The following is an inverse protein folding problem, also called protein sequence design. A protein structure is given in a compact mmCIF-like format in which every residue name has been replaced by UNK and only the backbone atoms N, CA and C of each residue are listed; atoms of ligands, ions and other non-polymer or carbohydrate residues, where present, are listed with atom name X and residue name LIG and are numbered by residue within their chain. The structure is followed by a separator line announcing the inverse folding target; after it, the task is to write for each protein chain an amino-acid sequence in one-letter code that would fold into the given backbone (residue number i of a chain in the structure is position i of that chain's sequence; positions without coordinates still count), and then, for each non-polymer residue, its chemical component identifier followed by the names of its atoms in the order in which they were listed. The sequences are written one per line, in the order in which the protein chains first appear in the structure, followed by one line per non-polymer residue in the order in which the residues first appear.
data_IF_099662786095
#
_entry.id   IF_099662786095
#
_cell.length_a   1.000
_cell.length_b   1.000
_cell.length_c   1.000
_cell.angle_alpha   90.00
_cell.angle_beta   90.00
_cell.angle_gamma   90.00
#
_symmetry.space_group_name_H-M   'P 1'
#
loop_
_entity.id
_entity.type
_entity.pdbx_description
1 polymer ?
#
# COMPACT_ATOMS: atom_id res chain seq x y z
N UNK A 1 13.76 4.21 -7.97
CA UNK A 1 12.80 4.58 -7.31
C UNK A 1 13.14 5.75 -6.72
N UNK A 2 11.97 7.15 -7.32
CA UNK A 2 12.81 8.02 -7.64
C UNK A 2 12.51 8.91 -5.68
N UNK A 3 13.39 9.78 -5.02
CA UNK A 3 13.11 9.58 -3.77
C UNK A 3 12.30 11.39 -3.74
N UNK A 4 11.93 11.58 -5.36
CA UNK A 4 11.25 12.90 -5.29
C UNK A 4 9.08 12.66 -5.31
N UNK A 5 9.29 11.37 -5.00
CA UNK A 5 7.82 10.92 -4.83
C UNK A 5 6.99 10.94 -3.72
N UNK A 6 7.02 12.35 -2.71
CA UNK A 6 5.88 12.06 -2.28
C UNK A 6 4.83 10.95 -1.89
N UNK A 7 4.92 10.35 -1.10
CA UNK A 7 3.37 10.14 -0.12
C UNK A 7 1.93 10.91 -0.69
N UNK A 8 1.42 10.62 -1.50
CA UNK A 8 0.04 11.44 -0.86
C UNK A 8 -0.67 10.92 -0.04
N UNK A 9 -0.88 11.98 0.97
CA UNK A 9 -1.72 11.94 2.02
C UNK A 9 -3.33 11.87 2.22
N UNK A 10 -3.53 10.88 3.24
CA UNK A 10 -4.76 10.52 3.45
C UNK A 10 -5.71 11.40 3.27
N UNK A 11 -5.51 12.94 3.69
CA UNK A 11 -6.73 13.66 3.31
C UNK A 11 -6.35 14.53 1.72
N UNK A 12 -5.50 14.40 1.18
CA UNK A 12 -5.37 14.88 -0.29
C UNK A 12 -6.24 13.59 -1.09
N UNK A 13 -6.11 11.90 -0.87
CA UNK A 13 -6.59 10.84 -1.35
C UNK A 13 -8.35 11.06 -1.37
N UNK A 14 -8.94 11.26 0.34
CA UNK A 14 -9.89 11.64 0.40
C UNK A 14 -10.92 12.44 -0.31
N UNK A 15 -10.26 13.68 -0.54
CA UNK A 15 -10.63 15.13 -0.81
C UNK A 15 -11.30 14.38 -2.59
N UNK A 16 -10.30 13.72 -3.35
CA UNK A 16 -10.20 13.44 -5.05
C UNK A 16 -11.48 12.04 -4.90
N UNK A 17 -12.03 11.80 -3.59
CA UNK A 17 -13.17 10.59 -3.61
C UNK A 17 -14.34 10.88 -3.97
N UNK A 18 -14.66 12.18 -3.26
CA UNK A 18 -15.74 13.03 -3.55
C UNK A 18 -15.91 13.56 -4.73
N UNK A 19 -15.40 13.35 -5.98
CA UNK A 19 -15.43 13.86 -7.44
C UNK A 19 -15.83 12.55 -8.16
N UNK A 20 -15.66 11.31 -7.75
CA UNK A 20 -15.94 10.33 -8.65
C UNK A 20 -16.88 9.09 -8.26
N UNK A 21 -17.14 9.05 -9.93
CA UNK A 21 -18.07 7.65 -10.17
C UNK A 21 -18.26 6.76 -8.93
N UNK A 22 -19.67 5.98 -8.21
CA UNK A 22 -19.38 4.79 -7.84
C UNK A 22 -18.64 3.27 -8.43
N UNK A 23 -18.81 3.49 -9.57
CA UNK A 23 -17.71 2.71 -10.45
C UNK A 23 -16.15 2.74 -10.36
N UNK A 24 -15.59 3.51 -10.15
CA UNK A 24 -14.23 4.14 -10.02
C UNK A 24 -14.18 4.06 -8.48
N UNK A 25 -14.97 4.05 -7.70
CA UNK A 25 -14.81 3.84 -6.00
C UNK A 25 -14.34 2.36 -5.61
N UNK A 26 -15.68 1.49 -6.81
CA UNK A 26 -15.08 -0.08 -6.68
C UNK A 26 -13.92 -0.63 -7.89
N UNK A 27 -13.90 -0.22 -8.49
CA UNK A 27 -11.80 -0.44 -8.86
C UNK A 27 -11.40 0.36 -8.34
N UNK A 28 -11.24 1.11 -7.79
CA UNK A 28 -10.20 1.58 -6.83
C UNK A 28 -9.98 0.65 -5.59
N UNK A 29 -10.74 0.24 -4.80
CA UNK A 29 -10.84 -0.62 -3.95
C UNK A 29 -10.36 -1.93 -4.68
N UNK A 30 -10.47 -2.17 -5.61
CA UNK A 30 -10.45 -3.50 -6.13
C UNK A 30 -8.49 -3.71 -6.83
N UNK A 31 -8.53 -2.43 -7.35
CA UNK A 31 -6.68 -2.16 -7.55
C UNK A 31 -6.19 -2.16 -5.90
N UNK A 32 -6.46 -1.62 -5.03
CA UNK A 32 -5.95 -1.45 -3.71
C UNK A 32 -5.48 -2.81 -3.11
N UNK A 33 -6.71 -3.38 -2.85
CA UNK A 33 -6.83 -5.21 -2.62
C UNK A 33 -5.45 -5.70 -3.63
N UNK A 34 -5.86 -5.81 -4.58
CA UNK A 34 -4.36 -6.24 -5.45
C UNK A 34 -3.10 -5.53 -5.16
N UNK A 35 -2.75 -4.51 -4.70
CA UNK A 35 -1.41 -4.41 -4.91
C UNK A 35 -0.79 -4.79 -3.33
N UNK A 36 -2.17 -4.59 -2.14
CA UNK A 36 -1.91 -5.10 -0.91
C UNK A 36 -1.64 -6.82 -1.12
N UNK A 37 -2.29 -7.68 -1.72
CA UNK A 37 -2.74 -9.18 -2.27
C UNK A 37 -0.78 -9.39 -2.54
N UNK A 38 -0.21 -8.36 -3.82
CA UNK A 38 1.47 -8.16 -4.25
C UNK A 38 2.31 -8.17 -3.41
N UNK A 39 2.16 -7.36 -2.58
CA UNK A 39 3.12 -6.77 -1.65
C UNK A 39 3.35 -7.78 -0.51
N UNK A 40 2.12 -8.11 0.21
CA UNK A 40 1.92 -9.32 1.35
C UNK A 40 2.88 -11.01 0.38
N UNK A 41 2.72 -10.98 -0.61
CA UNK A 41 3.48 -12.34 -0.88
C UNK A 41 4.98 -11.81 -1.38
N UNK A 42 5.34 -10.43 -1.83
CA UNK A 42 6.75 -10.50 -2.11
C UNK A 42 7.28 -10.07 -0.70
N UNK A 43 6.59 -9.80 0.70
CA UNK A 43 7.07 -9.73 1.73
C UNK A 43 7.24 -10.94 2.28
N UNK A 44 6.43 -11.78 2.19
CA UNK A 44 6.38 -13.36 2.58
C UNK A 44 7.71 -13.73 1.89
N UNK A 45 8.49 -13.65 0.53
CA UNK A 45 9.80 -13.86 -0.04
C UNK A 45 10.96 -13.73 1.10
N UNK A 46 10.54 -12.45 0.74
CA UNK A 46 11.45 -11.35 1.13
C UNK A 46 11.94 -11.91 3.27
N UNK A 47 10.74 -12.53 3.87
CA UNK A 47 11.03 -12.45 5.11
C UNK A 47 11.80 -13.79 4.97
N UNK A 48 11.74 -14.77 3.85
CA UNK A 48 12.32 -16.07 4.39
C UNK A 48 13.79 -15.74 3.85
N UNK A 49 14.29 -15.11 2.84
CA UNK A 49 15.65 -14.62 2.21
C UNK A 49 16.06 -14.05 3.66
N UNK A 50 15.54 -12.91 4.38
CA UNK A 50 16.53 -12.28 5.82
C UNK A 50 16.25 -13.06 6.50
N UNK A 51 15.49 -14.11 7.02
CA UNK A 51 15.71 -15.22 7.81
C UNK A 51 17.03 -16.21 7.97
N UNK A 52 17.78 -16.15 6.28
CA UNK A 52 18.74 -17.29 6.00
C UNK A 52 19.68 -16.48 5.97
N UNK A 53 20.02 -14.91 5.34
CA UNK A 53 20.94 -14.07 5.28
C UNK A 53 21.53 -13.01 5.98
N UNK A 54 20.17 -13.40 7.04
CA UNK A 54 20.41 -11.84 8.45
C UNK A 54 20.89 -10.28 7.68
N UNK A 55 20.06 -10.38 6.20
CA UNK A 55 20.31 -9.20 5.63
C UNK A 55 19.45 -7.68 6.60
N UNK A 56 20.30 -6.79 6.77
CA UNK A 56 19.66 -5.63 7.63
C UNK A 56 18.99 -4.81 6.26
N UNK A 57 19.28 -4.72 5.09
CA UNK A 57 18.34 -3.47 4.18
C UNK A 57 17.05 -4.20 3.74
N UNK A 58 17.11 -5.74 3.60
CA UNK A 58 16.33 -6.51 3.29
C UNK A 58 15.40 -5.89 4.50
N UNK A 59 15.57 -6.01 5.69
CA UNK A 59 14.98 -6.16 6.90
C UNK A 59 13.78 -4.95 6.86
N UNK A 60 14.90 -3.76 6.82
CA UNK A 60 14.02 -2.60 6.60
C UNK A 60 13.25 -2.26 5.21
N UNK A 61 13.26 -3.01 4.22
CA UNK A 61 12.61 -2.82 3.25
C UNK A 61 11.35 -3.44 3.60
N UNK A 62 11.24 -4.62 4.23
CA UNK A 62 9.97 -5.11 5.26
C UNK A 62 9.05 -4.71 5.94
N UNK A 63 10.09 -3.79 6.81
CA UNK A 63 9.40 -3.02 7.55
C UNK A 63 8.66 -1.78 6.76
N UNK A 64 9.35 -0.86 6.03
CA UNK A 64 8.58 -0.01 5.13
C UNK A 64 7.47 -0.57 4.10
N UNK A 65 8.05 -1.43 3.54
CA UNK A 65 6.46 -2.26 2.92
C UNK A 65 5.14 -2.49 4.02
N UNK A 66 5.68 -3.03 4.90
CA UNK A 66 4.12 -3.18 6.08
C UNK A 66 3.93 -1.46 6.31
N UNK A 67 4.41 -0.82 6.48
CA UNK A 67 4.18 0.81 6.54
C UNK A 67 3.22 1.14 5.30
N UNK A 68 3.51 0.70 3.90
CA UNK A 68 2.71 0.95 2.85
C UNK A 68 1.41 -0.17 2.74
N UNK A 69 1.42 -0.63 3.22
CA UNK A 69 0.18 -1.77 3.50
C UNK A 69 -0.64 -1.39 4.00
N UNK A 70 -0.49 -0.83 5.21
CA UNK A 70 -1.27 -0.31 6.22
C UNK A 70 -1.94 1.28 5.81
N UNK A 71 -1.14 1.94 5.14
CA UNK A 71 -1.47 3.19 4.11
C UNK A 71 -2.59 2.64 3.17
N UNK A 72 -2.35 1.74 2.49
CA UNK A 72 -3.45 1.03 1.49
C UNK A 72 -4.74 0.49 2.26
N UNK A 73 -4.36 -0.06 3.22
CA UNK A 73 -5.58 -0.17 4.18
C UNK A 73 -6.46 0.71 4.72
N UNK A 74 -5.91 1.76 5.69
CA UNK A 74 -6.40 3.29 5.40
C UNK A 74 -6.95 3.94 4.05
N UNK A 75 -6.76 3.43 3.12
CA UNK A 75 -7.54 4.19 2.02
C UNK A 75 -8.45 3.20 1.67
N UNK A 76 -8.24 1.97 1.72
CA UNK A 76 -9.72 1.45 1.57
C UNK A 76 -10.31 1.80 2.33
N UNK A 77 -10.40 2.16 3.52
CA UNK A 77 -11.47 2.87 4.59
C UNK A 77 -11.95 4.15 4.24
N UNK A 78 -11.34 4.74 3.78
CA UNK A 78 -11.49 6.12 2.90
C UNK A 78 -13.06 6.13 1.88
N UNK A 79 -12.11 5.09 1.32
CA UNK A 79 -13.30 4.45 -0.12
C UNK A 79 -14.62 4.29 0.43
N UNK A 80 -14.31 3.38 1.39
CA UNK A 80 -15.30 2.68 1.73
C UNK A 80 -16.74 4.09 2.69
N UNK A 81 -16.00 4.75 3.05
CA UNK A 81 -17.03 5.84 3.61
C UNK A 81 -17.59 7.28 2.66
N UNK A 82 -17.42 7.22 1.82
CA UNK A 82 -17.88 8.15 0.17
C UNK A 82 -18.84 7.09 -0.69
#
# INVERSE_FOLDING_TARGET
MSAESRPITAARFAAALTELPISSLHAKIAELKNSISHLEKSNAELEEYVRQESDRDCYEALVENKEVIRRMEERIELVKKE
#
